data_IF_061582953913
#
_entry.id   IF_061582953913
#
_cell.length_a   1.000
_cell.length_b   1.000
_cell.length_c   1.000
_cell.angle_alpha   90.00
_cell.angle_beta   90.00
_cell.angle_gamma   90.00
#
_symmetry.space_group_name_H-M   'P 1'
#
loop_
_entity.id
_entity.type
_entity.pdbx_description
1 polymer ?
#
# COMPACT_ATOMS: atom_id res chain seq x y z
N UNK A 1 0.72 -23.93 -7.47
CA UNK A 1 0.84 -22.63 -7.51
C UNK A 1 2.89 -22.38 -8.26
N UNK A 2 3.73 -23.08 -7.15
CA UNK A 2 5.15 -22.83 -8.18
C UNK A 2 5.04 -23.03 -9.44
N UNK A 3 4.93 -24.40 -10.14
CA UNK A 3 4.45 -25.16 -11.07
C UNK A 3 3.80 -24.00 -12.49
N UNK A 4 2.51 -23.28 -11.51
CA UNK A 4 2.43 -22.29 -12.51
C UNK A 4 2.76 -20.86 -12.65
N UNK A 5 3.64 -20.59 -11.83
CA UNK A 5 4.66 -19.61 -11.95
C UNK A 5 5.16 -19.60 -12.96
N UNK A 6 6.35 -21.08 -12.71
CA UNK A 6 7.16 -21.50 -14.10
C UNK A 6 6.38 -21.29 -14.89
N UNK A 7 5.52 -21.95 -15.04
CA UNK A 7 4.62 -21.43 -16.94
C UNK A 7 4.79 -20.12 -17.21
N UNK A 8 4.19 -19.26 -16.20
CA UNK A 8 4.16 -17.76 -16.82
C UNK A 8 5.11 -17.36 -17.45
N UNK A 9 6.32 -17.44 -16.46
CA UNK A 9 7.42 -17.00 -17.06
C UNK A 9 8.27 -17.82 -17.89
N UNK A 10 8.04 -18.86 -18.25
CA UNK A 10 8.64 -19.99 -19.16
C UNK A 10 7.75 -19.19 -20.45
N UNK A 11 6.58 -18.83 -20.65
CA UNK A 11 6.05 -18.07 -21.87
C UNK A 11 6.11 -16.83 -22.20
N UNK A 12 7.23 -16.25 -21.24
CA UNK A 12 7.41 -14.96 -20.79
C UNK A 12 6.61 -13.94 -20.75
N UNK A 13 5.61 -14.14 -20.11
CA UNK A 13 4.55 -13.46 -19.44
C UNK A 13 5.03 -12.86 -18.16
N UNK A 14 4.85 -11.35 -17.53
CA UNK A 14 5.18 -11.05 -16.50
C UNK A 14 4.11 -11.57 -15.43
N UNK A 15 5.44 -12.64 -14.33
CA UNK A 15 4.78 -13.30 -13.12
C UNK A 15 4.43 -12.41 -11.69
N UNK A 16 3.09 -11.99 -11.38
CA UNK A 16 3.33 -11.36 -10.07
C UNK A 16 2.89 -12.58 -9.74
N UNK A 17 3.64 -13.19 -8.43
CA UNK A 17 3.30 -14.43 -8.21
C UNK A 17 2.60 -14.91 -6.84
N UNK A 18 1.37 -14.49 -6.53
CA UNK A 18 0.96 -14.87 -5.53
C UNK A 18 1.22 -14.29 -4.19
N UNK A 19 1.73 -15.00 -3.35
CA UNK A 19 1.77 -15.13 -1.76
C UNK A 19 1.08 -13.72 -1.30
N UNK A 20 0.02 -13.70 -1.45
CA UNK A 20 -0.64 -12.50 -1.20
C UNK A 20 -2.03 -13.05 -0.49
N UNK A 21 -2.08 -14.09 -0.42
CA UNK A 21 -3.47 -14.66 0.44
C UNK A 21 -3.24 -15.43 1.55
N UNK A 22 -4.20 -15.43 2.97
CA UNK A 22 -4.03 -16.28 3.78
C UNK A 22 -4.46 -17.89 3.41
N UNK A 23 -3.69 -18.95 3.83
CA UNK A 23 -4.63 -20.57 3.40
C UNK A 23 -4.04 -21.42 4.84
N UNK A 24 -3.36 -20.42 5.93
CA UNK A 24 -2.67 -21.43 7.18
C UNK A 24 -2.67 -20.53 8.41
N UNK A 25 -2.55 -21.46 9.43
CA UNK A 25 -2.47 -20.64 11.08
C UNK A 25 -0.74 -20.84 11.10
N UNK A 26 -0.05 -21.58 10.05
CA UNK A 26 1.23 -21.68 10.83
C UNK A 26 2.34 -21.14 10.06
N UNK A 27 3.23 -20.67 11.18
CA UNK A 27 4.27 -19.32 10.42
C UNK A 27 5.23 -20.38 9.41
N UNK A 28 5.81 -21.73 9.67
CA UNK A 28 6.48 -22.26 9.63
C UNK A 28 6.22 -23.10 7.83
N UNK A 29 4.72 -22.87 7.83
CA UNK A 29 3.96 -23.27 6.85
C UNK A 29 3.83 -22.35 5.46
N UNK A 30 3.21 -21.24 6.35
CA UNK A 30 3.24 -20.06 5.20
C UNK A 30 4.32 -19.62 4.37
N UNK A 31 5.70 -19.63 5.44
CA UNK A 31 7.21 -19.00 5.46
C UNK A 31 7.77 -20.47 4.00
N UNK A 32 7.20 -21.43 4.05
CA UNK A 32 7.59 -22.58 3.26
C UNK A 32 7.00 -22.21 1.95
N UNK A 33 5.50 -22.05 1.73
CA UNK A 33 5.10 -21.32 0.67
C UNK A 33 6.04 -19.97 0.15
N UNK A 34 5.97 -19.37 1.05
CA UNK A 34 6.64 -18.17 0.39
C UNK A 34 8.23 -17.98 -0.30
N UNK A 35 8.90 -18.67 0.45
CA UNK A 35 10.18 -19.33 -0.28
C UNK A 35 9.98 -20.05 -1.50
N UNK A 36 9.19 -20.32 -1.89
CA UNK A 36 9.14 -21.06 -3.37
C UNK A 36 9.35 -20.22 -4.52
N UNK A 37 8.87 -18.33 -4.34
CA UNK A 37 8.78 -17.45 -4.91
C UNK A 37 10.52 -16.70 -4.56
N UNK A 38 10.22 -16.77 -3.63
CA UNK A 38 11.36 -15.58 -2.68
C UNK A 38 12.96 -15.96 -3.40
N UNK A 39 13.00 -17.24 -3.23
CA UNK A 39 14.28 -17.52 -3.67
C UNK A 39 14.95 -17.48 -4.89
N UNK A 40 14.03 -17.58 -5.89
CA UNK A 40 14.25 -18.09 -7.12
C UNK A 40 14.20 -15.77 -7.76
N UNK A 41 13.39 -15.36 -6.66
CA UNK A 41 13.16 -14.09 -7.75
C UNK A 41 11.90 -14.58 -8.84
N UNK A 42 10.77 -13.57 -8.89
CA UNK A 42 9.66 -13.29 -9.84
C UNK A 42 9.61 -11.84 -9.91
N UNK A 43 8.63 -11.66 -11.23
CA UNK A 43 8.70 -10.02 -11.37
C UNK A 43 7.90 -9.13 -9.97
N UNK A 44 7.05 -10.00 -9.69
CA UNK A 44 6.89 -9.68 -7.70
C UNK A 44 6.64 -10.78 -7.48
N UNK A 45 7.50 -11.47 -6.43
CA UNK A 45 7.58 -11.98 -5.48
C UNK A 45 6.20 -12.16 -4.95
N UNK A 46 5.67 -11.21 -3.89
CA UNK A 46 4.22 -11.05 -3.17
C UNK A 46 3.67 -10.07 -4.47
N UNK A 47 2.35 -10.38 -5.36
CA UNK A 47 1.72 -9.68 -5.83
C UNK A 47 0.49 -9.09 -5.10
N UNK A 48 0.58 -8.93 -3.65
CA UNK A 48 -0.23 -8.41 -2.17
C UNK A 48 0.36 -8.54 -0.79
N UNK A 49 1.24 -8.41 -0.71
CA UNK A 49 2.06 -8.18 0.70
C UNK A 49 1.25 -7.61 1.34
N UNK A 50 0.51 -7.54 2.40
CA UNK A 50 -0.18 -6.73 3.17
C UNK A 50 0.47 -5.98 3.90
N UNK A 51 0.96 -4.40 3.33
CA UNK A 51 1.35 -3.53 4.08
C UNK A 51 0.49 -2.66 5.46
N UNK A 52 -0.44 -3.77 5.55
CA UNK A 52 -1.19 -3.11 6.91
C UNK A 52 -1.58 -4.27 7.45
N UNK A 53 -1.87 -4.44 8.61
CA UNK A 53 -1.95 -5.65 9.50
C UNK A 53 -3.04 -6.60 9.23
N UNK A 54 -3.34 -8.33 8.86
CA UNK A 54 -4.26 -8.80 8.52
C UNK A 54 -5.52 -8.66 8.36
N UNK A 55 -6.01 -8.03 10.19
CA UNK A 55 -7.22 -7.53 10.08
C UNK A 55 -7.62 -6.60 9.74
N UNK A 56 -6.77 -5.81 9.06
CA UNK A 56 -7.29 -4.75 7.87
C UNK A 56 -7.56 -5.18 6.70
N UNK A 57 -6.86 -6.23 6.42
CA UNK A 57 -6.55 -6.46 4.77
C UNK A 57 -7.73 -6.60 4.51
N UNK A 58 -8.29 -6.18 3.47
CA UNK A 58 -9.66 -6.30 2.40
C UNK A 58 -9.80 -7.84 1.56
N UNK A 59 -8.77 -8.15 1.59
CA UNK A 59 -8.68 -8.80 0.37
C UNK A 59 -8.79 -10.83 1.38
N UNK A 60 -9.28 -10.42 2.85
CA UNK A 60 -9.33 -11.49 3.31
C UNK A 60 -8.00 -12.15 4.30
N UNK A 61 -7.01 -11.29 4.24
CA UNK A 61 -5.51 -11.54 4.68
C UNK A 61 -4.56 -12.24 3.54
N UNK A 62 -3.25 -11.57 3.78
CA UNK A 62 -2.07 -12.34 2.99
C UNK A 62 -1.62 -13.20 3.64
N UNK A 63 -0.63 -13.78 3.30
CA UNK A 63 0.48 -14.42 3.33
C UNK A 63 1.38 -14.20 3.98
N UNK A 64 1.68 -12.92 3.88
CA UNK A 64 2.64 -11.70 5.05
C UNK A 64 2.15 -10.55 4.80
N UNK A 65 1.78 -10.11 6.37
CA UNK A 65 1.60 -8.86 6.87
C UNK A 65 2.81 -7.61 7.49
N UNK A 66 2.27 -7.04 7.97
CA UNK A 66 2.75 -5.52 8.62
C UNK A 66 3.46 -6.35 9.99
N UNK A 67 3.40 -7.04 10.15
CA UNK A 67 4.03 -7.38 11.49
C UNK A 67 4.72 -8.66 10.91
N UNK A 68 4.98 -9.02 10.02
CA UNK A 68 6.19 -9.55 9.05
C UNK A 68 7.41 -8.94 8.46
N UNK A 69 7.25 -8.01 8.43
CA UNK A 69 8.35 -6.90 7.87
C UNK A 69 9.49 -7.12 8.50
N UNK A 70 9.82 -7.06 9.76
CA UNK A 70 11.04 -7.50 10.56
C UNK A 70 11.79 -9.05 10.10
N UNK A 71 10.52 -10.17 10.12
CA UNK A 71 11.27 -11.17 9.64
C UNK A 71 11.57 -11.29 8.53
N UNK A 72 10.55 -10.68 7.18
CA UNK A 72 11.40 -10.61 5.91
C UNK A 72 12.79 -10.17 5.43
N UNK A 73 12.90 -9.18 6.04
CA UNK A 73 14.53 -8.45 6.35
C UNK A 73 15.23 -9.45 6.66
N UNK A 74 15.54 -9.98 7.94
CA UNK A 74 16.06 -11.03 8.57
C UNK A 74 16.59 -11.76 7.40
N UNK A 75 15.17 -12.38 6.58
CA UNK A 75 15.56 -13.70 5.95
C UNK A 75 16.18 -13.31 4.40
N UNK A 76 15.62 -11.70 3.86
CA UNK A 76 16.90 -11.12 3.07
C UNK A 76 18.25 -11.19 3.10
N UNK A 77 18.43 -10.68 4.29
CA UNK A 77 19.53 -10.54 4.51
C UNK A 77 20.46 -12.23 4.61
N UNK A 78 19.96 -13.33 5.23
CA UNK A 78 20.29 -14.55 6.36
C UNK A 78 20.84 -15.28 4.98
N UNK A 79 19.88 -15.22 3.60
CA UNK A 79 20.06 -16.28 2.78
C UNK A 79 20.41 -15.00 1.07
N UNK A 80 21.07 -13.75 1.95
CA UNK A 80 21.50 -13.43 0.65
C UNK A 80 20.29 -13.11 -0.69
N UNK A 81 19.49 -13.07 -0.33
CA UNK A 81 18.60 -12.74 -1.13
C UNK A 81 17.73 -11.56 -1.38
N UNK A 82 17.47 -10.72 -2.31
CA UNK A 82 17.34 -9.46 -2.78
C UNK A 82 15.31 -9.88 -2.69
N UNK A 83 14.67 -9.44 -1.55
CA UNK A 83 13.08 -9.83 -1.82
C UNK A 83 12.47 -8.61 -1.99
N UNK A 84 13.07 -7.52 -2.48
CA UNK A 84 12.28 -6.27 -2.92
C UNK A 84 12.16 -5.06 -2.23
N UNK A 85 12.33 -5.73 -0.54
CA UNK A 85 12.10 -4.94 0.75
C UNK A 85 13.74 -4.23 1.13
N UNK A 86 13.15 -3.37 2.25
CA UNK A 86 14.33 -2.83 3.16
C UNK A 86 14.12 -2.42 4.26
N UNK A 87 14.79 -2.55 5.38
CA UNK A 87 15.10 -2.23 6.90
C UNK A 87 14.22 -0.47 6.56
N UNK A 88 13.66 0.14 7.61
CA UNK A 88 13.42 1.50 7.49
C UNK A 88 13.50 2.23 9.27
N UNK A 89 13.64 3.48 9.36
CA UNK A 89 13.65 3.99 10.72
C UNK A 89 12.13 4.26 10.50
N UNK A 90 12.14 4.21 12.29
CA UNK A 90 10.80 4.42 12.74
C UNK A 90 10.65 6.31 12.40
N UNK A 91 11.83 7.15 12.46
CA UNK A 91 12.02 8.91 12.20
C UNK A 91 11.34 8.64 10.60
N UNK A 92 11.88 7.77 10.07
CA UNK A 92 11.37 8.57 8.81
C UNK A 92 9.96 7.86 8.16
N UNK A 93 9.69 6.77 8.73
CA UNK A 93 8.38 6.16 8.27
C UNK A 93 7.37 7.31 8.73
N UNK A 94 6.91 7.46 10.25
CA UNK A 94 6.83 8.62 10.77
C UNK A 94 6.43 9.79 10.20
N UNK A 95 7.26 10.38 9.27
CA UNK A 95 7.70 11.83 8.28
C UNK A 95 6.90 11.29 7.34
N UNK A 96 7.29 10.37 6.84
CA UNK A 96 6.40 9.94 5.51
C UNK A 96 5.07 9.73 5.52
N UNK A 97 5.00 9.23 6.60
CA UNK A 97 3.26 8.64 7.01
C UNK A 97 2.20 10.14 7.22
N UNK A 98 2.88 10.94 8.36
CA UNK A 98 2.44 12.18 8.36
C UNK A 98 2.24 13.22 7.03
N UNK A 99 3.29 13.24 6.06
CA UNK A 99 2.96 14.37 5.20
C UNK A 99 2.31 13.70 3.87
N UNK A 100 2.16 12.10 3.89
CA UNK A 100 1.23 11.14 2.73
C UNK A 100 -0.07 11.84 3.66
N UNK A 101 -0.59 11.23 4.70
CA UNK A 101 -1.97 12.44 5.32
C UNK A 101 -2.62 13.67 5.04
N UNK A 102 -1.43 14.44 5.27
CA UNK A 102 -1.37 15.94 5.00
C UNK A 102 -1.50 16.60 3.89
N UNK A 103 -0.91 15.13 2.70
CA UNK A 103 -0.97 15.64 1.30
C UNK A 103 -2.66 14.95 0.87
N UNK A 104 -3.15 14.48 1.33
CA UNK A 104 -4.20 14.02 1.49
C UNK A 104 -5.97 14.52 1.45
N UNK A 105 -5.25 15.50 3.31
CA UNK A 105 -5.98 16.34 3.69
C UNK A 105 -5.80 17.54 3.05
N UNK A 106 -4.83 17.91 2.09
CA UNK A 106 -4.80 19.07 1.46
C UNK A 106 -5.53 18.70 0.41
N UNK A 107 -5.78 17.90 -0.78
CA UNK A 107 -6.72 17.29 -1.68
C UNK A 107 -8.18 16.98 -1.33
N UNK A 108 -8.46 16.49 -0.25
CA UNK A 108 -9.83 17.05 0.38
C UNK A 108 -10.21 18.00 0.52
N UNK A 109 -9.40 18.81 1.43
CA UNK A 109 -10.14 20.47 1.06
C UNK A 109 -10.26 21.02 -0.28
N UNK A 110 -9.24 20.84 -1.30
CA UNK A 110 -8.98 21.24 -2.42
C UNK A 110 -9.84 20.50 -3.56
N UNK A 111 -10.45 20.04 -3.23
CA UNK A 111 -11.53 19.07 -4.31
C UNK A 111 -13.03 19.04 -3.33
N UNK A 112 -12.89 20.03 -2.43
CA UNK A 112 -14.22 19.87 -1.56
C UNK A 112 -14.76 18.80 -0.64
N UNK A 113 -14.36 17.72 -0.70
CA UNK A 113 -14.42 16.50 0.12
C UNK A 113 -14.68 16.89 1.40
N UNK A 114 -15.53 15.21 2.04
CA UNK A 114 -15.73 15.62 3.59
C UNK A 114 -14.22 15.63 4.06
N UNK A 115 -13.95 17.05 5.06
CA UNK A 115 -12.63 17.33 5.64
C UNK A 115 -12.30 16.37 6.31
N UNK A 116 -10.37 15.91 6.52
CA UNK A 116 -9.55 15.22 7.33
C UNK A 116 -9.30 15.84 8.16
N UNK A 117 -9.40 15.74 9.64
CA UNK A 117 -8.94 16.74 10.67
C UNK A 117 -7.66 16.42 11.00
N UNK A 118 -7.52 17.31 12.11
CA UNK A 118 -5.79 16.94 12.52
C UNK A 118 -5.43 15.78 13.20
N UNK A 119 -6.79 15.65 13.48
CA UNK A 119 -6.88 14.47 14.69
C UNK A 119 -6.52 13.14 13.51
N UNK A 120 -6.95 12.87 12.58
CA UNK A 120 -7.03 11.79 11.81
C UNK A 120 -5.69 12.22 11.30
N UNK A 121 -5.08 12.97 10.58
CA UNK A 121 -3.76 13.43 10.15
C UNK A 121 -2.58 12.38 11.31
N UNK A 122 -3.02 13.26 12.34
CA UNK A 122 -2.32 12.65 13.71
C UNK A 122 -2.07 11.25 13.89
N UNK A 123 -3.92 10.38 14.13
CA UNK A 123 -3.75 9.05 14.15
C UNK A 123 -2.93 8.15 13.10
N UNK A 124 -3.34 8.82 12.00
CA UNK A 124 -2.90 8.15 10.73
C UNK A 124 -1.23 7.72 10.68
N UNK A 125 -0.47 9.12 11.15
CA UNK A 125 0.91 8.92 11.30
C UNK A 125 1.53 7.98 12.32
N UNK A 126 0.82 8.15 13.26
CA UNK A 126 1.52 6.55 14.08
C UNK A 126 0.47 5.15 14.27
N UNK A 127 -0.61 5.44 13.92
CA UNK A 127 -1.97 3.81 13.39
C UNK A 127 -0.43 2.69 13.13
N UNK A 128 -1.10 1.40 14.09
CA UNK A 128 -0.95 0.37 13.68
C UNK A 128 -1.62 0.10 12.20
N UNK A 129 -3.19 0.47 12.58
CA UNK A 129 -4.39 -0.16 11.78
C UNK A 129 -5.27 0.81 11.95
N UNK A 130 -6.87 0.12 11.58
CA UNK A 130 -7.84 1.19 11.42
C UNK A 130 -8.24 1.00 13.39
N UNK A 131 -7.82 0.16 14.00
CA UNK A 131 -8.10 -0.11 15.58
C UNK A 131 -7.45 1.49 16.18
N UNK A 132 -6.64 2.36 15.57
CA UNK A 132 -5.83 3.55 16.09
C UNK A 132 -6.70 4.76 15.15
N UNK A 133 -7.63 4.66 14.23
CA UNK A 133 -8.00 6.18 13.55
C UNK A 133 -9.29 6.00 14.05
N UNK A 134 -10.02 7.20 14.00
CA UNK A 134 -10.80 8.12 14.66
C UNK A 134 -12.08 7.77 13.58
N UNK A 135 -13.21 7.22 13.95
CA UNK A 135 -14.77 7.04 12.96
C UNK A 135 -14.80 8.14 12.00
N UNK A 136 -15.13 7.33 10.45
CA UNK A 136 -15.43 8.60 9.94
C UNK A 136 -16.90 8.42 9.58
N UNK A 137 -17.65 10.02 8.95
CA UNK A 137 -18.85 9.73 8.23
C UNK A 137 -18.89 8.69 7.11
N UNK A 138 -18.76 7.24 6.88
CA UNK A 138 -18.97 6.72 5.97
C UNK A 138 -20.38 7.19 4.48
N UNK A 139 -21.18 7.58 5.42
CA UNK A 139 -22.64 8.09 4.39
C UNK A 139 -22.34 9.16 3.70
N UNK A 140 -21.22 10.25 4.49
CA UNK A 140 -21.23 11.32 3.38
C UNK A 140 -19.77 11.01 2.81
N UNK A 141 -18.71 10.07 2.98
CA UNK A 141 -17.46 9.99 2.57
C UNK A 141 -18.15 8.92 1.11
N UNK A 142 -19.35 7.79 1.03
CA UNK A 142 -19.44 7.12 -0.32
C UNK A 142 -20.29 8.30 -1.07
N UNK A 143 -21.00 9.15 -0.23
CA UNK A 143 -22.02 10.13 -0.85
C UNK A 143 -20.74 10.90 -2.32
N UNK A 144 -19.94 11.41 -1.64
CA UNK A 144 -18.85 12.00 -2.02
C UNK A 144 -17.89 11.40 -3.42
N UNK A 145 -17.43 10.45 -2.87
CA UNK A 145 -17.03 9.64 -3.51
C UNK A 145 -18.11 8.81 -5.11
N UNK A 146 -19.53 8.92 -5.07
CA UNK A 146 -20.09 8.80 -6.13
C UNK A 146 -19.72 10.03 -6.82
N UNK A 147 -20.31 11.48 -6.29
CA UNK A 147 -19.81 12.45 -6.86
C UNK A 147 -18.91 12.54 -7.68
N UNK A 148 -17.39 12.25 -7.54
CA UNK A 148 -16.73 12.33 -8.22
C UNK A 148 -17.14 11.54 -9.87
N UNK A 149 -17.45 10.22 -9.44
CA UNK A 149 -18.05 9.66 -10.94
C UNK A 149 -18.37 10.55 -11.57
N UNK A 150 -19.85 10.51 -10.79
CA UNK A 150 -20.79 11.36 -11.56
C UNK A 150 -20.43 12.78 -12.26
N UNK A 151 -19.50 13.59 -11.63
CA UNK A 151 -18.89 14.83 -12.41
C UNK A 151 -17.88 14.96 -13.19
N UNK A 152 -17.48 13.22 -13.49
CA UNK A 152 -15.96 12.90 -14.49
C UNK A 152 -14.99 13.73 -13.66
N UNK A 153 -15.01 13.65 -12.64
CA UNK A 153 -13.64 14.33 -11.55
C UNK A 153 -12.42 13.73 -11.74
N UNK A 154 -11.40 14.03 -12.50
CA UNK A 154 -10.63 13.24 -12.90
C UNK A 154 -9.19 13.77 -12.29
N UNK A 155 -7.94 13.20 -12.05
CA UNK A 155 -6.51 13.16 -11.36
C UNK A 155 -5.78 14.26 -11.90
N UNK A 156 -6.11 15.05 -13.29
CA UNK A 156 -5.47 16.42 -12.93
C UNK A 156 -6.64 17.79 -11.56
N UNK A 157 -7.08 17.18 -11.17
CA UNK A 157 -7.96 17.64 -9.97
C UNK A 157 -7.42 17.65 -8.89
N UNK A 158 -6.90 16.64 -8.72
CA UNK A 158 -5.98 15.72 -7.28
C UNK A 158 -4.54 16.62 -7.53
N UNK A 159 -3.91 16.29 -9.15
CA UNK A 159 -2.27 17.54 -9.44
C UNK A 159 -2.42 18.91 -8.52
N UNK A 160 -4.27 19.01 -9.44
CA UNK A 160 -4.06 20.60 -8.82
C UNK A 160 -4.52 21.04 -7.38
N UNK A 161 -5.47 20.04 -6.91
CA UNK A 161 -5.04 20.48 -5.51
C UNK A 161 -4.23 20.30 -4.49
N UNK A 162 -3.16 19.30 -4.89
CA UNK A 162 -1.87 19.41 -4.36
C UNK A 162 -1.21 20.61 -4.57
N UNK A 163 -0.72 20.97 -5.72
CA UNK A 163 0.03 22.30 -5.78
C UNK A 163 -0.43 23.42 -5.27
N UNK A 164 -1.89 23.41 -5.16
CA UNK A 164 -2.31 24.83 -4.66
C UNK A 164 -2.32 24.70 -2.65
N UNK A 165 -2.56 23.56 -2.55
CA UNK A 165 -2.52 23.20 -0.78
C UNK A 165 -0.66 22.88 -0.38
N UNK A 166 0.23 23.63 -1.40
CA UNK A 166 1.67 23.15 -0.49
C UNK A 166 2.40 22.15 -1.05
N UNK A 167 1.93 21.21 -1.23
CA UNK A 167 2.22 19.73 -1.99
C UNK A 167 3.15 19.78 -3.37
N UNK A 168 3.90 20.51 -4.14
CA UNK A 168 4.12 20.88 -5.65
C UNK A 168 5.24 20.13 -6.13
N UNK A 169 5.76 19.45 -4.63
CA UNK A 169 6.63 17.86 -5.24
C UNK A 169 6.06 17.05 -5.50
N UNK A 170 4.69 16.41 -4.32
CA UNK A 170 3.59 15.99 -5.02
C UNK A 170 3.10 15.82 -5.95
N UNK A 171 2.48 16.70 -6.59
CA UNK A 171 1.97 17.07 -7.25
C UNK A 171 2.96 17.13 -9.02
N UNK A 172 3.74 17.15 -8.74
CA UNK A 172 4.67 16.78 -9.69
C UNK A 172 4.72 15.53 -9.76
N UNK A 173 5.21 15.31 -8.55
CA UNK A 173 5.18 13.11 -9.30
C UNK A 173 4.27 12.05 -9.72
N UNK A 174 2.40 13.46 -9.09
CA UNK A 174 1.31 12.50 -9.45
C UNK A 174 1.04 12.95 -10.93
N UNK A 175 1.46 14.20 -11.72
CA UNK A 175 1.94 14.71 -12.99
C UNK A 175 2.35 13.74 -14.02
N UNK A 176 4.04 13.27 -13.27
CA UNK A 176 4.61 12.27 -13.85
C UNK A 176 4.09 10.99 -13.79
N UNK A 177 3.32 10.39 -13.20
CA UNK A 177 2.31 9.37 -13.36
C UNK A 177 1.11 9.19 -14.26
N UNK A 178 0.66 10.68 -14.38
CA UNK A 178 -0.76 10.76 -15.30
C UNK A 178 0.17 10.12 -17.13
N UNK A 179 1.39 10.79 -17.13
CA UNK A 179 2.32 11.19 -18.38
C UNK A 179 2.11 9.47 -18.61
N UNK A 180 3.00 9.18 -17.91
CA UNK A 180 3.22 7.48 -17.81
C UNK A 180 2.29 6.88 -18.40
N UNK A 181 0.84 6.95 -18.05
CA UNK A 181 -0.78 6.21 -18.29
C UNK A 181 -1.16 6.54 -19.70
#
# INVERSE_FOLDING_TARGET
MLAENLICSSLDLECASSNDQTFTHSDMRRTARLLMQFLPGTDFISSGYSAVPNYDNMFAGSNEDAEDFDDYNVIQRDLKVDGGLRPVREEDVIAIRNKAARALQAVFAGMGLPPITDEEVEAATYAHGSKDMPERNIVEDIKFAQEIINKNRNGLEVVKALAQGGFTDVAQDMLNIQKAS
#
